data_IF_110388007612
#
_entry.id   IF_110388007612
#
_cell.length_a   1.000
_cell.length_b   1.000
_cell.length_c   1.000
_cell.angle_alpha   90.00
_cell.angle_beta   90.00
_cell.angle_gamma   90.00
#
_symmetry.space_group_name_H-M   'P 1'
#
loop_
_entity.id
_entity.type
_entity.pdbx_description
1 polymer ?
#
# COMPACT_ATOMS: atom_id res chain seq x y z
N UNK A 1 3.43 -12.86 9.26
CA UNK A 1 2.92 -11.67 9.07
C UNK A 1 2.99 -10.85 10.49
N UNK A 2 2.36 -11.42 11.07
CA UNK A 2 2.07 -10.74 12.81
C UNK A 2 3.37 -10.63 13.38
N UNK A 3 4.13 -12.20 13.51
CA UNK A 3 5.19 -12.24 14.40
C UNK A 3 6.31 -11.16 13.53
N UNK A 4 6.30 -11.46 12.34
CA UNK A 4 7.28 -10.66 11.61
C UNK A 4 7.55 -9.31 11.53
N UNK A 5 6.07 -9.14 11.65
CA UNK A 5 5.76 -7.14 11.67
C UNK A 5 6.31 -6.95 13.31
N UNK A 6 5.76 -7.72 14.43
CA UNK A 6 6.55 -7.57 15.71
C UNK A 6 8.13 -7.91 15.81
N UNK A 7 8.97 -8.19 15.21
CA UNK A 7 10.09 -8.15 14.92
C UNK A 7 10.73 -7.24 14.46
N UNK A 8 10.33 -6.93 13.23
CA UNK A 8 10.99 -5.85 12.66
C UNK A 8 10.54 -4.26 13.41
N UNK A 9 9.48 -4.13 13.95
CA UNK A 9 9.34 -2.85 14.87
C UNK A 9 10.30 -2.95 15.78
N UNK A 10 10.99 -4.09 16.43
CA UNK A 10 11.77 -4.44 17.57
C UNK A 10 13.39 -3.75 16.93
N UNK A 11 13.40 -4.25 15.87
CA UNK A 11 14.46 -3.44 15.02
C UNK A 11 14.73 -1.66 14.75
N UNK A 12 13.66 -1.24 15.40
CA UNK A 12 13.22 0.50 15.20
C UNK A 12 13.06 0.93 13.61
N UNK A 13 12.72 -0.09 12.84
CA UNK A 13 12.48 0.28 11.37
C UNK A 13 11.68 1.50 11.28
N UNK A 14 11.84 2.51 10.46
CA UNK A 14 10.74 3.82 9.97
C UNK A 14 9.61 3.59 9.40
N UNK A 15 9.46 2.20 8.65
CA UNK A 15 8.86 2.31 7.60
C UNK A 15 8.41 0.46 7.59
N UNK A 16 6.82 0.69 7.86
CA UNK A 16 6.48 -0.92 7.63
C UNK A 16 5.91 -0.86 6.05
N UNK A 17 6.11 -1.78 5.11
CA UNK A 17 5.53 -1.94 3.56
C UNK A 17 4.73 -3.40 3.65
N UNK A 18 3.61 -2.69 3.81
CA UNK A 18 2.09 -4.01 3.86
C UNK A 18 2.30 -4.32 2.25
N UNK A 19 2.51 -5.87 2.26
CA UNK A 19 2.25 -6.31 0.85
C UNK A 19 0.81 -7.16 0.30
N UNK A 20 0.43 -6.87 -0.72
CA UNK A 20 -0.92 -7.10 -0.99
C UNK A 20 -2.17 -7.36 -0.29
N UNK A 21 -2.39 -5.68 -0.01
CA UNK A 21 -3.35 -4.99 0.26
C UNK A 21 -4.33 -5.24 -0.56
N UNK A 22 -5.24 -5.21 0.09
CA UNK A 22 -6.54 -5.69 -1.12
C UNK A 22 -8.12 -4.85 -0.32
N UNK A 23 -8.07 -5.00 1.17
CA UNK A 23 -8.79 -3.77 1.82
C UNK A 23 -8.05 -2.86 2.69
N UNK A 24 -9.49 -2.00 3.09
CA UNK A 24 -9.36 -0.89 4.15
C UNK A 24 -8.64 -2.08 5.38
N UNK A 25 -9.31 -2.93 6.13
CA UNK A 25 -9.43 -3.79 7.20
C UNK A 25 -7.83 -4.18 7.29
N UNK A 26 -7.15 -4.30 6.21
CA UNK A 26 -5.73 -5.25 6.43
C UNK A 26 -4.79 -4.00 6.71
N UNK A 27 -5.12 -2.38 5.96
CA UNK A 27 -3.98 -1.63 6.86
C UNK A 27 -4.42 -1.09 8.33
N UNK A 28 -5.79 -1.05 8.52
CA UNK A 28 -6.21 -0.93 9.82
C UNK A 28 -5.55 -2.02 10.73
N UNK A 29 -5.51 -3.32 10.77
CA UNK A 29 -4.86 -4.18 11.78
C UNK A 29 -3.56 -3.95 11.07
N UNK A 30 -2.82 -3.71 10.47
CA UNK A 30 -1.20 -3.34 10.44
C UNK A 30 -1.28 -2.27 11.43
N UNK A 31 -2.12 -1.25 11.09
CA UNK A 31 -1.91 0.17 12.19
C UNK A 31 -1.92 -0.07 13.92
N UNK A 32 -2.90 -1.06 13.41
CA UNK A 32 -2.56 -1.67 15.04
C UNK A 32 -1.72 -2.53 16.00
N UNK A 33 -0.69 -2.84 15.15
CA UNK A 33 -0.08 -3.64 15.49
C UNK A 33 1.55 -2.43 15.51
N UNK A 34 1.42 -1.71 14.36
CA UNK A 34 2.61 -1.17 14.34
C UNK A 34 2.26 0.22 15.15
N UNK A 35 1.20 0.95 16.15
CA UNK A 35 1.04 1.61 17.10
C UNK A 35 1.67 3.06 16.96
N UNK A 36 2.07 3.59 15.62
CA UNK A 36 2.65 4.82 15.65
C UNK A 36 4.53 4.55 15.49
N UNK A 37 4.30 3.17 15.78
CA UNK A 37 6.33 2.76 16.10
C UNK A 37 7.02 3.12 14.79
N UNK A 38 6.09 3.20 13.48
CA UNK A 38 6.65 2.96 12.02
C UNK A 38 5.50 3.70 11.65
N UNK A 39 5.65 4.08 9.89
CA UNK A 39 5.15 4.80 9.21
C UNK A 39 4.25 3.36 8.31
N UNK A 40 3.02 3.65 8.01
CA UNK A 40 2.36 2.10 7.24
C UNK A 40 2.39 2.69 6.05
N UNK A 41 3.31 1.78 4.71
CA UNK A 41 2.70 1.90 3.08
C UNK A 41 2.36 1.11 2.32
N UNK A 42 0.95 1.27 2.01
CA UNK A 42 0.25 -0.01 1.56
C UNK A 42 0.72 -0.27 -0.13
N UNK A 43 1.02 -1.35 -0.13
CA UNK A 43 1.51 -1.59 -1.97
C UNK A 43 0.27 -2.15 -2.43
N UNK A 44 0.47 -1.25 -3.62
CA UNK A 44 -1.26 -1.80 -4.09
C UNK A 44 -0.60 -2.86 -5.68
N UNK A 45 -1.15 -3.86 -4.63
CA UNK A 45 -0.63 -5.08 -6.01
C UNK A 45 -2.09 -5.93 -6.56
N UNK A 46 -3.12 -5.43 -5.86
CA UNK A 46 -4.23 -6.13 -6.54
C UNK A 46 -5.71 -5.36 -7.26
N UNK A 47 -6.26 -5.62 -8.53
CA UNK A 47 -7.10 -5.14 -8.72
C UNK A 47 -8.59 -4.52 -7.88
N UNK A 48 -8.37 -5.89 -6.50
CA UNK A 48 -9.54 -5.30 -5.21
C UNK A 48 -9.05 -4.22 -4.46
N UNK A 49 -7.85 -3.86 -4.63
CA UNK A 49 -7.28 -2.68 -3.61
C UNK A 49 -7.69 -1.27 -4.56
N UNK A 50 -7.74 -1.03 -5.83
CA UNK A 50 -8.10 -0.50 -6.69
C UNK A 50 -9.39 0.01 -6.63
N UNK A 51 -10.20 -1.01 -6.28
CA UNK A 51 -11.79 -1.01 -6.21
C UNK A 51 -12.07 0.00 -4.91
N UNK A 52 -11.32 -0.68 -3.90
CA UNK A 52 -11.45 0.64 -2.49
C UNK A 52 -10.35 1.73 -2.03
N UNK A 53 -9.60 1.80 -2.87
CA UNK A 53 -8.30 2.75 -2.99
C UNK A 53 -8.32 3.78 -2.30
N UNK A 54 -9.63 4.53 -2.29
CA UNK A 54 -9.60 5.87 -1.29
C UNK A 54 -9.49 5.65 -0.28
N UNK A 55 -10.48 4.28 0.68
CA UNK A 55 -10.31 4.24 1.96
C UNK A 55 -8.56 3.35 2.42
N UNK A 56 -8.17 2.77 1.26
CA UNK A 56 -6.92 2.36 1.68
C UNK A 56 -5.71 3.88 2.01
N UNK A 57 -6.08 4.62 0.97
CA UNK A 57 -5.04 5.68 0.83
C UNK A 57 -5.47 6.60 2.52
N UNK A 58 -6.52 6.74 2.76
CA UNK A 58 -6.75 7.75 4.17
C UNK A 58 -6.19 6.93 4.95
N UNK A 59 -6.21 5.45 5.44
CA UNK A 59 -5.37 4.81 6.10
C UNK A 59 -4.19 4.68 6.04
N UNK A 60 -3.67 4.66 5.28
CA UNK A 60 -2.09 4.83 5.02
C UNK A 60 -1.68 5.96 5.35
N UNK A 61 -0.12 5.29 5.26
CA UNK A 61 0.62 6.75 5.64
C UNK A 61 1.34 7.55 4.24
N UNK A 62 2.12 5.97 3.77
CA UNK A 62 2.21 6.12 2.24
C UNK A 62 1.48 5.41 1.68
N UNK A 63 1.76 5.36 0.42
CA UNK A 63 1.39 4.24 -0.82
C UNK A 63 2.19 3.83 -1.90
N UNK A 64 2.29 2.49 -2.15
CA UNK A 64 3.10 2.31 -3.63
C UNK A 64 2.21 1.47 -4.62
N UNK A 65 2.76 1.87 -5.72
CA UNK A 65 1.96 1.60 -7.18
C UNK A 65 3.19 0.37 -7.59
N UNK A 66 3.08 -0.91 -7.23
CA UNK A 66 3.50 -1.62 -7.65
C UNK A 66 3.62 -2.82 -8.94
N UNK A 67 4.05 -2.13 -10.11
CA UNK A 67 4.01 -2.39 -11.12
C UNK A 67 4.08 -3.91 -11.47
N UNK A 68 4.51 -4.44 -11.49
CA UNK A 68 5.47 -5.85 -11.61
C UNK A 68 4.09 -6.81 -11.34
N UNK A 69 3.66 -6.50 -9.63
CA UNK A 69 2.60 -7.54 -9.44
C UNK A 69 1.61 -6.69 -9.71
N UNK A 70 1.07 -5.72 -10.28
CA UNK A 70 -0.31 -5.09 -10.92
C UNK A 70 -0.08 -6.10 -12.30
N UNK A 71 0.71 -5.98 -12.85
CA UNK A 71 1.27 -6.93 -14.35
C UNK A 71 1.07 -8.10 -14.73
N UNK A 72 0.90 -8.76 -13.31
CA UNK A 72 0.47 -10.00 -13.46
C UNK A 72 -1.17 -10.32 -13.51
N UNK A 73 -1.84 -9.15 -12.33
CA UNK A 73 -2.69 -9.67 -12.09
C UNK A 73 -4.06 -8.53 -13.11
N UNK A 74 -3.19 -7.66 -13.95
CA UNK A 74 -4.20 -6.93 -15.22
C UNK A 74 -3.44 -6.87 -16.25
N UNK A 75 -4.55 -6.65 -17.16
CA UNK A 75 -3.63 -6.88 -18.92
C UNK A 75 -2.77 -5.41 -18.54
N UNK A 76 -1.13 -5.55 -19.18
CA UNK A 76 -0.51 -4.63 -19.48
C UNK A 76 -0.88 -3.22 -19.57
N UNK A 77 -1.94 -3.17 -20.69
CA UNK A 77 -1.86 -1.88 -21.08
C UNK A 77 -2.99 -1.09 -19.71
N UNK A 78 -3.69 -1.57 -19.22
CA UNK A 78 -4.26 -1.46 -17.70
C UNK A 78 -3.09 -0.43 -16.48
N UNK A 79 -2.11 -1.12 -16.34
CA UNK A 79 -1.05 -1.12 -15.80
C UNK A 79 -1.08 0.76 -15.77
N UNK A 80 -0.52 1.37 -16.44
CA UNK A 80 -0.41 2.74 -16.76
C UNK A 80 -1.90 3.51 -16.14
N UNK A 81 -2.98 3.23 -16.46
CA UNK A 81 -3.90 3.53 -15.87
C UNK A 81 -4.68 3.28 -14.55
N UNK A 82 -4.11 2.37 -14.14
CA UNK A 82 -4.35 2.15 -12.70
C UNK A 82 -2.91 2.74 -11.91
N UNK A 83 -2.39 2.90 -12.54
CA UNK A 83 -1.05 3.57 -11.37
C UNK A 83 -1.18 5.45 -11.45
N UNK A 84 -2.15 5.92 -12.84
CA UNK A 84 -2.67 6.92 -12.90
C UNK A 84 -3.49 7.49 -11.39
N UNK A 85 -4.34 6.45 -11.80
CA UNK A 85 -5.70 6.40 -10.60
C UNK A 85 -4.66 6.09 -9.08
N UNK A 86 -3.92 5.60 -8.95
CA UNK A 86 -3.58 5.02 -7.85
C UNK A 86 -2.57 6.76 -7.10
N UNK A 87 -1.92 7.00 -8.22
CA UNK A 87 -1.28 8.45 -8.28
C UNK A 87 -1.87 9.34 -7.62
N UNK A 88 -3.20 9.98 -8.46
CA UNK A 88 -3.66 10.76 -8.31
C UNK A 88 -4.79 10.20 -6.60
N UNK A 89 -5.07 9.96 -6.30
CA UNK A 89 -5.83 9.22 -5.40
C UNK A 89 -4.66 9.56 -3.35
N UNK A 90 -3.80 9.20 -3.92
CA UNK A 90 -2.98 9.70 -3.25
C UNK A 90 -2.75 11.00 -3.09
N UNK A 91 -2.45 11.78 -3.75
CA UNK A 91 -2.18 12.87 -3.57
C UNK A 91 -3.48 13.94 -3.34
N UNK A 92 -4.62 13.72 -3.62
CA UNK A 92 -5.74 14.15 -3.31
C UNK A 92 -5.58 14.06 -1.44
N UNK A 93 -5.79 12.83 -1.12
CA UNK A 93 -5.70 12.55 0.43
C UNK A 93 -3.94 13.21 1.06
N UNK A 94 -3.35 13.86 -0.20
CA UNK A 94 -2.18 14.50 0.54
C UNK A 94 -0.80 13.63 1.29
N UNK A 95 -0.75 12.08 0.48
CA UNK A 95 -0.10 11.00 0.77
C UNK A 95 1.27 10.66 -0.20
N UNK A 96 2.13 10.57 0.57
CA UNK A 96 2.96 10.47 -0.81
C UNK A 96 3.09 8.71 -1.40
N UNK A 97 3.55 8.84 -2.25
CA UNK A 97 3.17 7.82 -2.99
C UNK A 97 4.94 7.55 -3.97
N UNK A 98 5.48 6.17 -3.91
CA UNK A 98 5.98 5.25 -4.47
C UNK A 98 5.88 4.75 -5.87
N UNK A 99 6.19 5.13 -7.11
CA UNK A 99 6.36 4.14 -8.04
C UNK A 99 7.13 3.44 -8.23
N UNK A 100 7.45 1.91 -8.00
CA UNK A 100 7.95 0.68 -7.60
C UNK A 100 8.07 -0.52 -9.13
N UNK A 101 8.84 -0.70 -9.80
CA UNK A 101 9.16 -1.87 -10.36
C UNK A 101 8.69 -1.66 -11.86
N UNK A 102 9.12 -2.86 -13.11
CA UNK A 102 8.85 -2.05 -14.68
C UNK A 102 7.79 -2.98 -14.59
#
# INVERSE_FOLDING_TARGET
DRADLDRALEHGVDWIALSFVQRPEDVAEARKIVAGRAGVLSKIEKPSAIDRLAEIVELSDAVMVARGDLGVELPPEQVPIAQRKIIRAARAAGRPVIVATH
#
